data_IF_307187438535
#
_entry.id   IF_307187438535
#
_cell.length_a   1.000
_cell.length_b   1.000
_cell.length_c   1.000
_cell.angle_alpha   90.00
_cell.angle_beta   90.00
_cell.angle_gamma   90.00
#
_symmetry.space_group_name_H-M   'P 1'
#
loop_
_entity.id
_entity.type
_entity.pdbx_description
1 polymer ?
#
# COMPACT_ATOMS: atom_id res chain seq x y z
N UNK A 1 -25.00 -0.20 10.61
CA UNK A 1 -24.43 -0.55 9.52
C UNK A 1 -22.73 -0.21 10.18
N UNK A 2 -21.86 -0.94 9.59
CA UNK A 2 -20.27 -1.39 9.75
C UNK A 2 -19.55 -1.15 8.70
N UNK A 3 -18.60 -0.72 8.57
CA UNK A 3 -17.55 -0.98 7.25
C UNK A 3 -16.12 -0.81 7.76
N UNK A 4 -15.11 -1.60 8.15
CA UNK A 4 -13.77 -1.05 8.23
C UNK A 4 -13.43 -0.38 9.17
N UNK A 5 -14.13 0.39 9.30
CA UNK A 5 -13.94 1.32 11.02
C UNK A 5 -13.92 1.08 12.36
N UNK A 6 -14.86 0.05 12.68
CA UNK A 6 -15.23 -0.57 13.78
C UNK A 6 -14.59 -1.33 14.55
N UNK A 7 -14.61 -1.70 15.66
CA UNK A 7 -14.19 -2.83 16.41
C UNK A 7 -14.99 -4.00 16.40
N UNK A 8 -14.92 -4.38 15.24
CA UNK A 8 -15.73 -5.70 14.44
C UNK A 8 -14.66 -6.50 13.53
N UNK A 9 -14.19 -7.71 13.74
CA UNK A 9 -13.65 -8.26 12.65
C UNK A 9 -14.80 -8.66 11.94
N UNK A 10 -14.92 -8.39 10.57
CA UNK A 10 -15.74 -8.10 9.69
C UNK A 10 -15.74 -9.36 8.69
N UNK A 11 -14.45 -10.40 8.37
CA UNK A 11 -13.40 -11.16 7.69
C UNK A 11 -13.74 -12.91 8.67
N UNK A 12 -14.39 -13.01 9.50
CA UNK A 12 -14.41 -13.82 10.14
C UNK A 12 -16.05 -14.22 10.11
N UNK A 13 -16.80 -12.88 10.59
CA UNK A 13 -18.07 -12.78 10.72
C UNK A 13 -18.60 -13.35 9.13
N UNK A 14 -18.35 -12.89 8.74
CA UNK A 14 -18.63 -12.83 6.78
C UNK A 14 -18.86 -14.43 6.67
N UNK A 15 -17.31 -15.07 6.95
CA UNK A 15 -17.06 -16.49 6.93
C UNK A 15 -18.15 -17.12 7.63
N UNK A 16 -18.67 -17.14 9.11
CA UNK A 16 -19.54 -17.55 9.79
C UNK A 16 -20.96 -17.34 8.96
N UNK A 17 -21.11 -16.57 8.19
CA UNK A 17 -22.37 -16.00 7.37
C UNK A 17 -22.04 -16.52 6.30
N UNK A 18 -21.36 -17.98 6.03
CA UNK A 18 -21.41 -18.63 4.99
C UNK A 18 -21.44 -17.60 3.14
N UNK A 19 -20.31 -16.81 3.96
CA UNK A 19 -20.30 -15.81 2.27
C UNK A 19 -18.56 -15.70 1.53
N UNK A 20 -18.13 -16.75 2.62
CA UNK A 20 -16.87 -17.52 1.79
C UNK A 20 -15.68 -17.76 2.91
N UNK A 21 -14.56 -18.13 2.73
CA UNK A 21 -13.52 -18.73 3.52
C UNK A 21 -12.17 -17.55 3.93
N UNK A 22 -11.66 -17.60 4.81
CA UNK A 22 -10.70 -16.89 4.78
C UNK A 22 -9.49 -17.29 4.20
N UNK A 23 -9.15 -16.95 3.28
CA UNK A 23 -8.07 -17.43 2.58
C UNK A 23 -6.79 -17.83 3.02
N UNK A 24 -5.91 -18.08 2.79
CA UNK A 24 -4.03 -18.43 3.28
C UNK A 24 -3.77 -16.69 3.46
N UNK A 25 -4.11 -16.05 2.82
CA UNK A 25 -3.61 -14.67 2.31
C UNK A 25 -4.37 -13.62 3.45
N UNK A 26 -5.36 -14.38 4.36
CA UNK A 26 -6.22 -13.45 5.36
C UNK A 26 -6.90 -12.67 4.56
N UNK A 27 -7.53 -12.66 3.58
CA UNK A 27 -8.79 -12.25 2.85
C UNK A 27 -10.13 -12.97 2.62
N UNK A 28 -11.00 -12.43 3.17
CA UNK A 28 -12.16 -13.11 2.46
C UNK A 28 -11.83 -13.80 0.90
N UNK A 29 -12.64 -15.08 0.82
CA UNK A 29 -12.40 -15.62 -0.74
C UNK A 29 -13.90 -16.14 -0.77
N UNK A 30 -14.31 -15.89 -2.15
CA UNK A 30 -15.97 -16.53 -2.12
C UNK A 30 -16.09 -17.12 -3.69
N UNK A 31 -16.60 -18.12 -3.20
CA UNK A 31 -17.01 -19.01 -4.56
C UNK A 31 -17.20 -17.99 -5.76
N UNK A 32 -18.26 -17.48 -5.54
CA UNK A 32 -18.89 -16.41 -6.86
C UNK A 32 -18.06 -15.24 -7.26
N UNK A 33 -17.54 -14.69 -5.97
CA UNK A 33 -17.33 -12.97 -6.20
C UNK A 33 -15.38 -12.85 -6.56
N UNK A 34 -14.74 -14.41 -6.29
CA UNK A 34 -13.49 -14.41 -5.70
C UNK A 34 -13.13 -13.62 -4.58
N UNK A 35 -11.92 -12.94 -4.33
CA UNK A 35 -11.09 -12.01 -3.13
C UNK A 35 -11.88 -10.26 -3.66
N UNK A 36 -12.03 -10.11 -4.65
CA UNK A 36 -12.48 -8.63 -4.98
C UNK A 36 -13.54 -7.83 -4.35
N UNK A 37 -13.91 -7.79 -3.43
CA UNK A 37 -15.23 -7.74 -2.59
C UNK A 37 -14.91 -7.12 -1.51
N UNK A 38 -16.01 -5.89 -0.87
CA UNK A 38 -16.10 -5.13 0.10
C UNK A 38 -16.82 -6.18 1.16
N UNK A 39 -16.79 -5.72 2.41
CA UNK A 39 -17.41 -6.44 3.13
C UNK A 39 -17.80 -5.38 4.33
N UNK A 40 -19.41 -5.49 4.89
CA UNK A 40 -20.22 -4.67 5.82
C UNK A 40 -20.61 -5.31 6.34
N UNK A 41 -20.88 -4.72 7.73
CA UNK A 41 -21.30 -5.49 9.10
C UNK A 41 -22.89 -4.87 9.39
N UNK A 42 -24.11 -5.39 9.60
CA UNK A 42 -25.42 -5.04 10.03
C UNK A 42 -25.62 -5.78 11.26
N UNK A 43 -25.36 -4.96 12.57
CA UNK A 43 -25.76 -5.61 13.86
C UNK A 43 -27.26 -4.92 14.04
N UNK A 44 -28.40 -5.66 14.23
CA UNK A 44 -29.35 -5.94 14.66
C UNK A 44 -29.73 -6.78 15.98
N UNK A 45 -30.78 -6.33 16.69
CA UNK A 45 -31.43 -7.46 17.61
C UNK A 45 -32.39 -8.20 16.79
N UNK A 46 -32.95 -8.05 16.09
CA UNK A 46 -33.92 -9.14 14.99
C UNK A 46 -33.32 -10.55 15.35
N UNK A 47 -33.85 -11.38 15.79
CA UNK A 47 -33.93 -12.98 15.75
C UNK A 47 -33.66 -13.28 14.21
N UNK A 48 -32.51 -13.96 14.01
CA UNK A 48 -32.37 -14.25 12.10
C UNK A 48 -31.51 -15.52 12.96
N UNK A 49 -32.44 -16.87 11.99
CA UNK A 49 -31.69 -18.19 11.95
C UNK A 49 -29.73 -17.91 11.18
N UNK A 50 -29.22 -18.60 12.11
CA UNK A 50 -27.64 -18.48 11.25
C UNK A 50 -27.51 -18.81 9.95
N UNK A 51 -26.97 -18.66 9.33
CA UNK A 51 -26.12 -19.32 7.91
C UNK A 51 -25.23 -20.28 8.06
N UNK A 52 -25.45 -21.68 7.67
CA UNK A 52 -24.20 -22.28 7.63
C UNK A 52 -22.95 -21.67 7.27
N UNK A 53 -21.88 -21.58 8.12
CA UNK A 53 -20.33 -21.23 7.78
C UNK A 53 -20.14 -21.96 6.43
N UNK A 54 -19.09 -21.15 5.73
CA UNK A 54 -18.55 -21.92 4.38
C UNK A 54 -16.90 -22.35 4.59
N UNK A 55 -16.69 -23.73 3.99
CA UNK A 55 -15.73 -24.27 5.02
C UNK A 55 -14.84 -23.61 3.94
N UNK A 56 -12.84 -24.02 4.20
CA UNK A 56 -11.43 -23.56 3.43
C UNK A 56 -11.90 -24.71 1.96
N UNK A 57 -11.70 -23.33 0.74
CA UNK A 57 -11.14 -24.37 -0.25
C UNK A 57 -10.04 -24.00 -0.82
N UNK A 58 -8.50 -23.47 0.03
CA UNK A 58 -7.62 -23.04 -0.36
C UNK A 58 -6.51 -24.73 -0.48
N UNK A 59 -7.07 -25.83 0.21
CA UNK A 59 -6.17 -26.72 -0.15
C UNK A 59 -4.65 -26.90 -0.07
N UNK A 60 -3.94 -27.05 -0.71
CA UNK A 60 -2.49 -27.27 -0.69
C UNK A 60 -1.91 -25.99 -1.42
N UNK A 61 -2.80 -25.30 -1.92
CA UNK A 61 -2.09 -24.02 -2.86
C UNK A 61 -1.43 -22.73 -1.91
N UNK A 62 -0.55 -22.69 -2.13
CA UNK A 62 0.31 -21.49 -1.62
C UNK A 62 0.78 -20.62 -2.54
N UNK A 63 0.20 -19.91 -3.58
CA UNK A 63 0.62 -18.55 -4.50
C UNK A 63 0.91 -17.58 -3.76
N UNK A 64 -0.37 -16.81 -3.26
CA UNK A 64 -0.67 -15.97 -2.41
C UNK A 64 0.85 -15.35 -1.24
N UNK A 65 1.10 -16.84 -0.98
CA UNK A 65 2.27 -16.68 0.21
C UNK A 65 3.75 -16.67 -0.43
N UNK A 66 3.62 -17.34 -1.68
CA UNK A 66 4.59 -17.31 -2.46
C UNK A 66 5.34 -15.71 -2.76
N UNK A 67 4.40 -15.46 -3.39
CA UNK A 67 4.46 -13.98 -4.58
C UNK A 67 4.62 -12.89 -3.34
N UNK A 68 4.32 -13.27 -2.38
CA UNK A 68 4.27 -11.78 -1.51
C UNK A 68 6.01 -11.24 -1.32
N UNK A 69 5.82 -9.91 -1.73
CA UNK A 69 7.80 -9.46 -2.31
C UNK A 69 8.02 -9.54 -0.87
N UNK A 70 7.50 -9.00 0.15
CA UNK A 70 8.31 -8.58 1.64
C UNK A 70 8.34 -9.57 2.78
N UNK A 71 7.61 -10.94 1.86
CA UNK A 71 7.65 -12.37 2.88
C UNK A 71 6.47 -12.31 4.10
N UNK A 72 5.19 -11.08 4.26
CA UNK A 72 4.63 -11.02 5.08
C UNK A 72 4.04 -12.03 6.04
N UNK A 73 3.83 -12.78 5.10
CA UNK A 73 2.64 -14.23 5.58
C UNK A 73 4.22 -14.94 6.26
N UNK A 74 4.09 -15.34 8.14
CA UNK A 74 4.31 -16.39 8.50
C UNK A 74 4.06 -17.32 8.42
N UNK A 75 3.04 -17.38 8.26
CA UNK A 75 2.31 -19.09 8.17
C UNK A 75 1.49 -18.84 7.59
N UNK A 76 0.60 -20.06 6.89
CA UNK A 76 -0.69 -19.74 6.00
C UNK A 76 -1.83 -19.30 7.03
N UNK A 77 -2.49 -18.12 7.03
CA UNK A 77 -3.68 -17.80 7.34
C UNK A 77 -3.06 -16.65 8.51
N UNK A 78 -1.68 -16.39 8.59
CA UNK A 78 -0.99 -15.60 9.16
C UNK A 78 0.12 -14.67 8.98
N UNK A 79 0.14 -12.87 9.28
CA UNK A 79 0.49 -12.65 8.40
C UNK A 79 1.22 -11.34 9.55
N UNK A 80 2.14 -10.72 9.04
CA UNK A 80 2.85 -9.71 9.78
C UNK A 80 2.65 -8.53 9.25
N UNK A 81 1.65 -7.67 9.96
CA UNK A 81 1.40 -6.86 9.01
C UNK A 81 2.13 -5.50 9.25
N UNK A 82 3.46 -5.71 9.73
CA UNK A 82 4.65 -4.27 9.85
C UNK A 82 5.29 -4.80 8.25
N UNK A 83 5.45 -6.18 7.83
CA UNK A 83 6.02 -6.31 6.74
C UNK A 83 5.06 -6.11 5.78
N UNK A 84 4.14 -6.21 5.51
CA UNK A 84 2.55 -5.75 4.65
C UNK A 84 2.66 -4.77 3.49
N UNK A 85 3.05 -4.68 2.45
CA UNK A 85 2.89 -3.52 1.24
C UNK A 85 2.01 -2.70 1.89
N UNK A 86 0.77 -3.69 1.71
CA UNK A 86 -0.87 -2.60 2.26
C UNK A 86 -0.51 -1.72 3.47
N UNK A 87 0.10 -1.99 4.74
CA UNK A 87 -0.21 -1.80 5.68
C UNK A 87 0.92 -0.28 5.71
N UNK A 88 2.35 -0.67 4.47
CA UNK A 88 3.32 0.03 5.05
C UNK A 88 3.08 1.22 4.23
N UNK A 89 2.21 1.18 3.25
CA UNK A 89 1.71 2.48 2.32
C UNK A 89 0.43 3.18 2.66
N UNK A 90 -0.56 2.54 3.59
CA UNK A 90 -1.54 2.88 4.38
C UNK A 90 -1.59 3.34 5.38
N UNK A 91 -1.08 2.47 6.71
CA UNK A 91 -1.21 2.77 7.84
C UNK A 91 -0.03 3.14 8.24
N UNK A 92 1.14 2.84 8.36
CA UNK A 92 2.33 3.22 8.59
C UNK A 92 2.68 4.28 8.57
N UNK A 93 2.87 5.02 9.75
CA UNK A 93 3.11 6.66 9.82
C UNK A 93 4.70 7.26 9.91
N UNK A 94 5.76 5.95 10.05
CA UNK A 94 6.65 6.38 10.03
C UNK A 94 7.50 6.42 8.75
N UNK A 95 8.98 6.16 9.05
CA UNK A 95 9.91 5.97 8.01
C UNK A 95 9.56 4.44 7.76
N UNK A 96 9.55 4.11 6.25
CA UNK A 96 9.86 2.52 5.89
C UNK A 96 11.53 1.99 5.99
N UNK A 97 11.54 0.51 6.49
CA UNK A 97 12.47 0.18 6.82
C UNK A 97 13.31 0.52 5.30
N UNK A 98 14.84 0.31 5.28
CA UNK A 98 15.36 0.38 4.22
C UNK A 98 14.85 -1.26 3.14
N UNK A 99 15.31 -2.25 4.05
CA UNK A 99 14.97 -3.59 3.95
C UNK A 99 12.95 -3.88 2.87
N UNK A 100 12.66 -3.01 3.18
CA UNK A 100 10.84 -3.19 2.24
C UNK A 100 11.19 -2.04 1.03
N UNK A 101 11.77 -1.09 0.91
CA UNK A 101 11.63 -0.29 -0.40
C UNK A 101 11.86 -0.54 -1.92
N UNK A 102 13.23 -1.48 -1.68
CA UNK A 102 12.88 -2.25 -3.18
C UNK A 102 11.80 -2.99 -3.50
N UNK A 103 11.18 -3.73 -2.40
CA UNK A 103 10.26 -4.68 -2.59
C UNK A 103 8.61 -4.09 -2.85
N UNK A 104 8.59 -2.89 -2.63
CA UNK A 104 7.36 -2.28 -2.54
C UNK A 104 7.18 -2.19 -4.02
N UNK A 105 8.40 -1.86 -4.90
CA UNK A 105 8.35 -1.61 -6.36
C UNK A 105 7.70 -0.26 -6.39
N UNK A 106 6.46 -0.29 -7.71
CA UNK A 106 5.36 0.82 -7.76
C UNK A 106 4.16 1.41 -7.14
N UNK A 107 4.43 0.42 -5.89
CA UNK A 107 2.76 -0.05 -4.73
C UNK A 107 3.25 0.99 -4.10
N UNK A 108 1.88 2.48 -4.89
CA UNK A 108 2.08 3.61 -3.72
C UNK A 108 0.53 3.78 -3.06
N UNK A 109 -0.01 3.08 -3.12
CA UNK A 109 -1.02 2.71 -2.21
C UNK A 109 -1.75 1.15 -2.14
N UNK A 110 -1.69 0.49 -1.12
CA UNK A 110 -2.05 -0.71 -1.31
C UNK A 110 -1.30 -1.70 -2.14
N UNK A 111 -1.54 -2.73 -1.74
CA UNK A 111 -0.82 -4.00 -2.49
C UNK A 111 -1.78 -5.18 -2.66
N UNK A 112 -1.91 -5.64 -4.16
CA UNK A 112 -3.00 -6.47 -4.32
C UNK A 112 -2.41 -8.30 -4.73
N UNK A 113 -0.78 -7.64 -5.02
CA UNK A 113 -0.39 -9.51 -5.23
C UNK A 113 -1.00 -10.18 -4.87
N UNK A 114 -1.26 -10.66 -3.52
CA UNK A 114 -1.72 -11.92 -2.72
C UNK A 114 -3.26 -12.57 -3.51
N UNK A 115 -3.76 -11.06 -3.70
CA UNK A 115 -5.03 -11.21 -4.30
C UNK A 115 -4.84 -11.81 -5.44
N UNK A 116 -4.66 -11.02 -6.68
CA UNK A 116 -4.16 -11.59 -7.87
C UNK A 116 -3.94 -12.27 -8.61
N UNK A 117 -2.88 -12.91 -7.52
CA UNK A 117 -2.37 -14.14 -7.93
C UNK A 117 -3.69 -15.38 -7.19
N UNK A 118 -4.51 -14.90 -6.65
CA UNK A 118 -5.36 -16.17 -5.96
C UNK A 118 -5.90 -17.06 -6.93
N UNK A 119 -6.37 -17.97 -7.37
CA UNK A 119 -6.54 -18.92 -8.35
C UNK A 119 -8.67 -18.76 -7.98
N UNK A 120 -9.02 -18.44 -7.02
CA UNK A 120 -10.27 -17.79 -7.01
C UNK A 120 -10.92 -17.19 -7.68
N UNK A 121 -9.85 -15.88 -7.90
CA UNK A 121 -10.30 -14.40 -8.43
C UNK A 121 -10.62 -14.77 -10.18
N UNK A 122 -10.31 -16.04 -10.93
CA UNK A 122 -11.01 -16.33 -11.76
C UNK A 122 -12.97 -16.28 -12.00
N UNK A 123 -13.00 -16.46 -10.65
CA UNK A 123 -15.07 -15.85 -10.11
C UNK A 123 -15.20 -14.93 -10.18
N UNK A 124 -14.44 -13.86 -10.22
CA UNK A 124 -14.68 -12.40 -9.58
C UNK A 124 -15.08 -11.73 -11.31
N UNK A 125 -15.71 -10.59 -10.67
CA UNK A 125 -16.53 -9.90 -11.70
C UNK A 125 -16.10 -8.54 -11.65
N UNK A 126 -16.22 -7.69 -12.20
CA UNK A 126 -15.78 -6.60 -12.87
C UNK A 126 -17.53 -5.99 -12.37
N UNK A 127 -17.44 -4.94 -11.13
CA UNK A 127 -18.56 -4.49 -10.52
C UNK A 127 -19.06 -3.19 -11.43
N UNK A 128 -20.03 -3.20 -11.78
CA UNK A 128 -20.87 -2.23 -12.21
C UNK A 128 -21.54 -1.09 -11.43
N UNK A 129 -21.04 -0.67 -9.76
CA UNK A 129 -21.27 0.53 -9.35
C UNK A 129 -20.14 1.92 -9.63
N UNK A 130 -21.26 2.71 -10.41
CA UNK A 130 -20.15 4.11 -10.98
C UNK A 130 -19.35 4.43 -9.94
N UNK A 131 -19.46 4.17 -8.97
CA UNK A 131 -19.08 5.37 -7.18
C UNK A 131 -17.82 4.37 -7.20
N UNK A 132 -18.00 3.11 -7.30
CA UNK A 132 -16.23 2.49 -7.17
C UNK A 132 -15.49 1.99 -8.51
N UNK A 133 -15.63 3.05 -10.00
CA UNK A 133 -14.88 3.10 -10.91
C UNK A 133 -13.53 3.72 -10.24
N UNK A 134 -12.72 3.45 -10.79
CA UNK A 134 -11.81 4.55 -11.18
C UNK A 134 -11.83 5.63 -11.53
N UNK A 135 -11.31 6.46 -11.19
CA UNK A 135 -11.58 8.03 -11.55
C UNK A 135 -9.92 8.31 -12.55
N UNK A 136 -10.30 8.49 -13.91
CA UNK A 136 -9.07 8.44 -14.80
C UNK A 136 -7.84 9.23 -14.64
N UNK A 137 -7.92 9.83 -13.91
CA UNK A 137 -6.75 11.07 -12.93
C UNK A 137 -6.15 10.35 -12.04
N UNK A 138 -7.02 8.93 -11.27
CA UNK A 138 -6.58 8.01 -10.45
C UNK A 138 -6.14 6.69 -10.75
N UNK A 139 -6.37 6.32 -11.83
CA UNK A 139 -5.37 5.36 -12.71
C UNK A 139 -4.09 5.28 -13.49
N UNK A 140 -3.31 4.57 -12.43
CA UNK A 140 -1.67 4.62 -12.71
C UNK A 140 -0.88 6.14 -13.56
N UNK A 141 -1.59 6.89 -12.10
CA UNK A 141 -0.95 8.21 -12.71
C UNK A 141 0.85 8.56 -12.79
N UNK A 142 1.35 9.26 -13.78
CA UNK A 142 2.94 9.59 -13.62
C UNK A 142 3.03 9.83 -12.43
N UNK A 143 4.38 9.35 -12.35
CA UNK A 143 5.13 9.52 -10.63
C UNK A 143 5.42 10.87 -10.90
N UNK A 144 6.14 11.92 -12.52
CA UNK A 144 5.92 12.85 -11.84
C UNK A 144 4.84 13.88 -11.38
N UNK A 145 3.68 13.53 -11.76
CA UNK A 145 2.51 14.89 -11.33
C UNK A 145 2.09 14.36 -9.92
N UNK A 146 2.68 12.95 -9.27
CA UNK A 146 2.53 12.67 -7.72
C UNK A 146 3.42 13.49 -7.19
N UNK A 147 4.55 13.68 -7.38
CA UNK A 147 5.74 13.92 -7.06
C UNK A 147 5.68 15.66 -6.82
N UNK A 148 5.07 16.70 -7.48
CA UNK A 148 4.82 17.91 -7.31
C UNK A 148 3.50 17.60 -6.54
N UNK A 149 2.95 17.43 -5.74
CA UNK A 149 1.97 17.38 -5.16
C UNK A 149 2.25 18.30 -3.72
N UNK A 150 1.23 20.26 -4.03
CA UNK A 150 1.48 20.03 -2.42
C UNK A 150 -0.29 19.37 -1.92
N UNK A 151 -0.01 19.96 -0.41
CA UNK A 151 -1.18 19.36 0.91
C UNK A 151 -2.59 20.00 0.01
N UNK A 152 -2.65 20.86 -0.69
CA UNK A 152 -4.01 21.24 -1.24
C UNK A 152 -4.28 20.58 -2.54
N UNK A 153 -3.19 20.65 -3.33
CA UNK A 153 -3.24 19.88 -4.52
C UNK A 153 -3.37 17.83 -4.01
N UNK A 154 -3.09 17.94 -3.25
CA UNK A 154 -3.35 16.18 -2.25
C UNK A 154 -4.58 16.26 -2.26
N UNK A 155 -5.07 17.08 -1.25
CA UNK A 155 -6.85 16.98 -0.66
C UNK A 155 -7.71 17.30 -1.64
N UNK A 156 -7.17 18.46 -2.81
CA UNK A 156 -7.91 18.19 -3.89
C UNK A 156 -8.33 17.15 -4.67
N UNK A 157 -7.17 16.16 -5.45
CA UNK A 157 -7.23 15.17 -5.95
C UNK A 157 -7.86 14.25 -5.70
N UNK A 158 -7.21 13.72 -4.74
CA UNK A 158 -7.49 12.43 -3.93
C UNK A 158 -9.09 12.69 -3.35
N UNK A 159 -10.15 13.83 -3.61
CA UNK A 159 -11.05 14.10 -2.20
C UNK A 159 -12.00 12.98 -2.66
N UNK A 160 -12.42 11.93 -1.67
CA UNK A 160 -13.72 11.05 -1.72
C UNK A 160 -13.18 10.01 -1.76
N UNK A 161 -11.91 9.43 -1.82
CA UNK A 161 -10.95 8.64 -2.02
C UNK A 161 -10.55 7.90 -1.11
N UNK A 162 -10.29 6.68 -0.99
CA UNK A 162 -9.82 6.36 0.44
C UNK A 162 -7.92 6.50 0.39
N UNK A 163 -7.01 7.23 -0.37
CA UNK A 163 -6.09 7.62 -0.59
C UNK A 163 -5.49 8.98 0.12
N UNK A 164 -6.63 10.12 0.30
CA UNK A 164 -6.61 10.98 1.27
C UNK A 164 -6.11 10.66 2.59
N UNK A 165 -6.87 9.69 3.38
CA UNK A 165 -6.17 9.10 4.65
C UNK A 165 -4.92 8.92 4.99
N UNK A 166 -4.39 8.76 4.07
CA UNK A 166 -2.98 8.47 4.16
C UNK A 166 -2.49 9.74 4.30
N UNK A 167 -2.78 11.06 3.89
CA UNK A 167 -2.30 12.22 3.98
C UNK A 167 -0.74 12.73 2.56
N UNK A 168 -0.45 13.87 2.91
CA UNK A 168 0.49 14.10 1.46
C UNK A 168 1.56 13.41 2.13
N UNK A 169 2.29 14.02 2.72
CA UNK A 169 3.67 13.40 3.18
C UNK A 169 3.87 11.40 3.38
N UNK A 170 2.85 10.96 4.07
CA UNK A 170 2.97 9.55 4.00
C UNK A 170 2.42 9.21 2.09
N UNK A 171 2.22 9.76 1.37
CA UNK A 171 1.63 9.43 0.05
C UNK A 171 2.88 9.62 -0.52
N UNK A 172 3.91 10.77 -0.46
CA UNK A 172 4.95 11.35 -1.61
C UNK A 172 6.22 10.68 -0.21
N UNK A 173 6.24 10.02 -0.08
CA UNK A 173 7.14 9.29 1.03
C UNK A 173 6.98 7.67 0.04
N UNK A 174 5.87 7.34 -0.17
CA UNK A 174 5.59 6.51 -1.12
C UNK A 174 5.43 6.47 -2.31
N UNK A 175 5.62 7.61 -3.20
CA UNK A 175 5.86 7.83 -4.38
C UNK A 175 7.35 8.13 -4.84
N UNK A 176 8.35 8.58 -3.47
CA UNK A 176 9.49 8.82 -3.88
C UNK A 176 10.23 7.45 -3.69
N UNK A 177 9.20 6.16 -2.77
CA UNK A 177 10.06 5.08 -3.23
C UNK A 177 9.75 4.15 -4.45
N UNK A 178 8.72 4.56 -5.01
CA UNK A 178 8.59 4.48 -6.77
C UNK A 178 9.14 5.15 -7.21
N UNK A 179 9.59 6.42 -7.15
CA UNK A 179 10.77 7.27 -8.42
C UNK A 179 11.93 6.08 -8.18
N UNK A 180 12.53 5.96 -7.03
CA UNK A 180 13.73 5.55 -6.90
C UNK A 180 13.66 3.67 -7.34
N UNK A 181 12.61 2.82 -7.02
CA UNK A 181 12.48 1.82 -8.01
C UNK A 181 11.90 1.85 -9.19
N UNK A 182 12.03 3.29 -9.67
CA UNK A 182 11.57 3.18 -11.44
C UNK A 182 13.11 3.03 -12.43
N UNK A 183 13.85 3.48 -11.61
CA UNK A 183 15.17 3.83 -12.57
C UNK A 183 15.29 5.27 -13.54
N UNK A 184 14.04 5.83 -13.11
CA UNK A 184 13.67 6.82 -14.18
C UNK A 184 14.46 7.97 -14.29
N UNK A 185 15.35 8.45 -14.67
CA UNK A 185 16.69 9.77 -14.65
C UNK A 185 15.51 10.45 -14.93
N UNK A 186 14.67 10.45 -15.73
CA UNK A 186 14.10 12.23 -15.92
C UNK A 186 13.71 12.88 -14.45
N UNK A 187 13.22 12.01 -13.39
CA UNK A 187 12.76 12.39 -12.20
C UNK A 187 13.42 13.04 -11.46
N UNK A 188 14.91 12.84 -11.83
CA UNK A 188 16.05 13.98 -10.73
C UNK A 188 15.60 15.10 -10.15
N UNK A 189 15.05 16.04 -10.90
CA UNK A 189 15.26 17.43 -10.64
C UNK A 189 13.69 17.38 -9.53
N UNK A 190 12.66 16.11 -9.87
CA UNK A 190 11.40 16.35 -9.34
C UNK A 190 11.58 15.70 -7.60
N UNK A 191 12.53 14.99 -7.61
CA UNK A 191 13.17 14.42 -6.30
C UNK A 191 13.93 15.14 -5.60
N UNK A 192 14.95 16.03 -6.23
CA UNK A 192 15.94 16.81 -5.45
C UNK A 192 15.07 18.32 -5.11
N UNK A 193 14.03 18.27 -6.12
CA UNK A 193 12.90 19.19 -4.81
C UNK A 193 12.64 19.03 -3.39
N UNK A 194 12.79 17.43 -3.82
CA UNK A 194 11.65 16.75 -2.57
C UNK A 194 12.81 17.55 -1.07
N UNK A 195 13.95 17.87 -1.62
CA UNK A 195 15.06 17.38 0.03
C UNK A 195 14.68 18.98 0.67
N UNK A 196 14.08 19.36 0.12
CA UNK A 196 13.80 20.58 1.39
C UNK A 196 12.41 21.06 1.29
N UNK A 197 11.99 19.60 1.34
CA UNK A 197 10.72 19.87 2.02
C UNK A 197 10.51 19.37 3.38
N UNK A 198 9.26 20.26 4.12
CA UNK A 198 8.89 20.70 5.64
C UNK A 198 9.11 19.23 6.17
N UNK A 199 8.39 18.23 5.59
CA UNK A 199 8.32 16.68 5.99
C UNK A 199 9.66 16.17 6.03
N UNK A 200 9.99 15.83 7.22
CA UNK A 200 11.38 14.91 7.29
C UNK A 200 10.77 13.15 7.19
N UNK A 201 9.84 12.90 6.54
CA UNK A 201 9.36 11.45 6.37
C UNK A 201 9.41 11.72 4.59
N UNK A 202 9.58 13.00 4.05
CA UNK A 202 9.31 12.92 2.51
C UNK A 202 11.00 13.35 2.24
N UNK A 203 11.65 14.53 2.77
CA UNK A 203 13.05 14.42 3.02
C UNK A 203 13.84 13.39 2.60
N UNK A 204 13.91 12.70 3.72
CA UNK A 204 14.01 11.18 3.71
C UNK A 204 14.10 10.58 2.78
N UNK A 205 12.93 10.46 2.11
CA UNK A 205 12.64 9.27 0.75
C UNK A 205 12.93 10.41 -0.52
N UNK A 206 13.57 11.40 -0.50
CA UNK A 206 14.10 11.63 -1.32
C UNK A 206 15.40 11.74 -1.45
N UNK A 207 16.12 11.51 -0.44
CA UNK A 207 17.70 11.27 -0.54
C UNK A 207 17.86 10.12 -1.05
N UNK A 208 17.33 9.16 -0.11
CA UNK A 208 16.84 7.56 -1.09
C UNK A 208 17.05 7.10 -2.53
N UNK A 209 15.53 8.25 -2.66
CA UNK A 209 15.59 7.94 -4.44
C UNK A 209 16.78 8.70 -5.18
N UNK A 210 17.14 9.91 -4.74
CA UNK A 210 18.40 10.57 -5.53
C UNK A 210 19.47 9.54 -5.28
N UNK A 211 19.83 8.56 -4.01
CA UNK A 211 20.65 7.56 -4.60
C UNK A 211 20.99 6.43 -5.32
N UNK A 212 19.36 6.58 -5.50
CA UNK A 212 18.92 5.03 -6.51
C UNK A 212 19.14 5.94 -8.10
N UNK A 213 18.08 7.02 -8.49
CA UNK A 213 18.23 7.24 -9.86
C UNK A 213 20.07 8.21 -10.05
N UNK A 214 20.20 8.95 -9.46
CA UNK A 214 21.48 9.74 -9.66
C UNK A 214 22.32 9.39 -8.25
N UNK A 215 23.30 8.35 -8.18
CA UNK A 215 24.34 8.59 -6.72
C UNK A 215 25.77 9.53 -7.54
N UNK A 216 25.95 9.60 -8.19
CA UNK A 216 27.02 11.10 -8.96
C UNK A 216 26.26 12.10 -8.37
N UNK A 217 25.14 12.66 -8.36
CA UNK A 217 24.30 13.56 -7.67
C UNK A 217 24.08 13.98 -6.54
N UNK A 218 23.73 12.91 -5.75
CA UNK A 218 23.64 12.15 -4.14
C UNK A 218 25.27 12.61 -3.74
N UNK A 219 26.30 12.06 -4.22
CA UNK A 219 27.44 12.82 -3.91
C UNK A 219 27.78 14.22 -3.60
N UNK A 220 27.33 14.39 -4.99
CA UNK A 220 27.35 15.98 -4.97
C UNK A 220 26.73 16.60 -3.95
N UNK A 221 25.77 16.14 -4.00
CA UNK A 221 24.69 17.60 -2.81
C UNK A 221 24.97 16.78 -1.49
N UNK A 222 25.39 15.71 -1.09
CA UNK A 222 25.73 14.98 0.65
C UNK A 222 26.30 16.37 1.17
N UNK A 223 27.00 16.71 0.97
CA UNK A 223 27.73 17.83 1.66
C UNK A 223 27.12 19.51 2.30
N UNK A 224 25.99 19.33 1.29
CA UNK A 224 25.37 21.00 1.62
C UNK A 224 23.79 20.25 2.60
N UNK A 225 23.32 18.92 2.70
CA UNK A 225 22.52 18.25 3.18
C UNK A 225 22.68 17.54 4.18
N UNK A 226 23.46 17.04 4.52
CA UNK A 226 24.13 15.74 5.54
C UNK A 226 23.83 16.47 6.60
N UNK A 227 23.67 17.97 6.95
CA UNK A 227 23.41 18.38 8.47
C UNK A 227 21.79 18.81 8.79
N UNK A 228 20.80 17.41 8.04
CA UNK A 228 19.97 17.93 8.10
C UNK A 228 19.35 17.76 9.64
N UNK A 229 18.29 18.70 10.15
CA UNK A 229 18.30 18.67 11.94
C UNK A 229 17.49 17.23 12.07
N UNK A 230 16.45 16.60 11.37
CA UNK A 230 15.96 15.36 11.55
C UNK A 230 17.01 14.26 11.52
N UNK A 231 17.33 13.28 12.11
CA UNK A 231 18.26 12.33 12.43
C UNK A 231 17.40 11.11 11.28
N UNK A 232 16.89 11.05 10.96
CA UNK A 232 16.44 9.57 9.65
C UNK A 232 16.70 10.76 8.82
N UNK A 233 16.69 11.54 8.28
CA UNK A 233 17.10 12.38 7.24
C UNK A 233 18.92 12.01 7.30
N UNK A 234 19.23 12.36 8.31
CA UNK A 234 20.94 12.19 8.22
C UNK A 234 21.28 10.81 7.88
N UNK A 235 20.98 9.62 8.31
CA UNK A 235 20.74 8.22 8.04
C UNK A 235 20.87 8.31 6.97
N UNK A 236 20.09 8.41 5.82
CA UNK A 236 19.63 8.28 4.59
C UNK A 236 21.07 8.99 3.83
N UNK A 237 21.46 10.09 4.04
CA UNK A 237 22.71 10.83 3.59
C UNK A 237 24.15 9.62 3.83
N UNK A 238 23.96 8.81 4.86
CA UNK A 238 25.37 8.70 5.43
C UNK A 238 25.37 6.97 4.53
N UNK A 239 24.19 6.71 4.02
CA UNK A 239 24.09 5.43 2.67
C UNK A 239 25.07 5.41 2.15
N UNK A 240 25.53 4.04 1.56
CA UNK A 240 26.69 4.26 0.01
C UNK A 240 25.67 3.76 -0.72
N UNK A 241 26.25 4.14 -1.70
CA UNK A 241 25.82 3.56 -2.93
C UNK A 241 26.44 2.11 -3.17
N UNK A 242 25.86 1.36 -3.00
CA UNK A 242 26.53 -0.17 -3.45
C UNK A 242 26.50 -0.40 -4.72
#
# INVERSE_FOLDING_TARGET
VFVDTAPVMEKPLAQEAGLGWQGKHTNLVSREFGSWLFIASIFTSIEIAPDEPEQDHCGACRRCLDVCPTKAFTAPYQIDARACISYLTIEHKGHIALRFRAAIGNRIFGCDDCLAVCPWNKFAQVAHETKLSARATSDNPPLAELLVLDDAAFRARFRGTPIKRTGRDRFLRNVLIAAGNSGEASLVPLVEARLMDVSPLVRAMAVWALLRLAPGRFRALRAAYASDPDPAVRAEWMEEAA
#
